data_IF_503255100195
#
_entry.id   IF_503255100195
#
_cell.length_a   1.000
_cell.length_b   1.000
_cell.length_c   1.000
_cell.angle_alpha   90.00
_cell.angle_beta   90.00
_cell.angle_gamma   90.00
#
_symmetry.space_group_name_H-M   'P 1'
#
loop_
_entity.id
_entity.type
_entity.pdbx_description
1 polymer ?
#
# COMPACT_ATOMS: atom_id res chain seq x y z
N UNK A 1 -36.80 6.82 -5.10
CA UNK A 1 -36.21 6.73 -4.58
C UNK A 1 -34.59 6.76 -5.30
N UNK A 2 -33.71 7.65 -5.11
CA UNK A 2 -32.39 7.37 -5.73
C UNK A 2 -31.21 7.54 -4.54
N UNK A 3 -30.55 6.55 -4.41
CA UNK A 3 -29.69 6.66 -3.00
C UNK A 3 -28.75 7.28 -3.81
N UNK A 4 -27.89 8.34 -3.50
CA UNK A 4 -26.37 8.14 -3.50
C UNK A 4 -25.04 8.22 -2.50
N UNK A 5 -24.44 8.03 -2.56
CA UNK A 5 -23.30 7.90 -1.40
C UNK A 5 -22.70 9.06 -1.66
N UNK A 6 -22.81 10.25 -0.90
CA UNK A 6 -21.39 11.35 -1.29
C UNK A 6 -20.73 11.15 -0.12
N UNK A 7 -19.36 11.14 -0.97
CA UNK A 7 -18.01 11.07 0.39
C UNK A 7 -17.72 12.24 0.29
N UNK A 8 -17.39 12.67 1.64
CA UNK A 8 -17.12 14.12 2.28
C UNK A 8 -15.72 14.20 2.04
N UNK A 9 -14.99 15.26 2.23
CA UNK A 9 -14.06 15.88 1.69
C UNK A 9 -12.61 15.21 2.64
N UNK A 10 -13.04 14.60 4.04
CA UNK A 10 -12.64 14.07 4.71
C UNK A 10 -12.10 12.70 4.47
N UNK A 11 -13.12 12.08 3.60
CA UNK A 11 -13.28 10.44 2.75
C UNK A 11 -12.38 10.46 1.39
N UNK A 12 -12.26 11.38 1.14
CA UNK A 12 -11.54 11.68 -0.60
C UNK A 12 -9.97 11.78 -0.17
N UNK A 13 -10.04 12.45 1.07
CA UNK A 13 -8.35 12.92 1.55
C UNK A 13 -8.09 11.09 2.12
N UNK A 14 -8.58 10.34 3.36
CA UNK A 14 -8.14 8.75 3.67
C UNK A 14 -7.90 8.21 2.06
N UNK A 15 -8.69 8.38 1.45
CA UNK A 15 -8.72 7.59 0.43
C UNK A 15 -7.55 7.88 -0.99
N UNK A 16 -6.95 9.11 -1.19
CA UNK A 16 -5.74 9.63 -1.76
C UNK A 16 -4.94 9.23 -0.80
N UNK A 17 -4.83 9.17 0.88
CA UNK A 17 -3.48 8.39 1.10
C UNK A 17 -3.93 6.84 1.01
N UNK A 18 -4.59 6.43 1.11
CA UNK A 18 -4.54 4.83 1.05
C UNK A 18 -3.63 4.71 -0.04
N UNK A 19 -4.25 5.23 -1.51
CA UNK A 19 -3.72 5.32 -2.85
C UNK A 19 -2.21 5.27 -2.48
N UNK A 20 -1.89 6.36 -2.47
CA UNK A 20 -0.61 7.16 -2.24
C UNK A 20 0.51 5.91 -1.65
N UNK A 21 -0.02 5.87 0.22
CA UNK A 21 0.40 4.33 0.62
C UNK A 21 0.80 2.79 -0.28
N UNK A 22 -0.31 2.59 -0.72
CA UNK A 22 -0.29 1.69 -1.72
C UNK A 22 1.17 1.61 -2.82
N UNK A 23 1.05 2.89 -3.68
CA UNK A 23 1.55 3.39 -4.71
C UNK A 23 3.16 3.34 -3.90
N UNK A 24 3.66 4.23 -2.95
CA UNK A 24 5.09 3.94 -2.42
C UNK A 24 5.20 2.83 -2.05
N UNK A 25 4.49 2.28 -1.58
CA UNK A 25 5.03 0.55 -1.34
C UNK A 25 4.94 -0.38 -2.53
N UNK A 26 4.61 -0.30 -3.74
CA UNK A 26 5.06 -1.10 -4.63
C UNK A 26 6.06 -0.46 -5.12
N UNK A 27 6.41 1.01 -5.31
CA UNK A 27 7.65 1.61 -5.92
C UNK A 27 8.90 1.26 -4.74
N UNK A 28 8.90 0.96 -3.31
CA UNK A 28 9.72 0.49 -2.57
C UNK A 28 10.09 -0.53 -2.60
N UNK A 29 9.33 -1.60 -3.43
CA UNK A 29 9.96 -3.01 -3.13
C UNK A 29 10.09 -3.31 -4.80
N UNK A 30 9.82 -2.80 -5.95
CA UNK A 30 9.95 -2.65 -7.22
C UNK A 30 11.90 -2.17 -7.02
N UNK A 31 11.79 -0.85 -6.58
CA UNK A 31 13.02 -0.35 -6.42
C UNK A 31 14.58 -1.01 -5.61
N UNK A 32 13.91 -1.26 -4.32
CA UNK A 32 14.93 -2.60 -3.56
C UNK A 32 14.96 -3.67 -4.11
N UNK A 33 14.20 -4.48 -5.00
CA UNK A 33 14.97 -5.30 -5.42
C UNK A 33 15.46 -5.27 -6.62
N UNK A 34 15.39 -4.07 -7.32
CA UNK A 34 16.39 -4.04 -8.45
C UNK A 34 17.57 -3.71 -8.54
N UNK A 35 17.42 -2.54 -7.15
CA UNK A 35 19.19 -2.23 -5.97
C UNK A 35 19.98 -3.24 -5.67
N UNK A 36 18.88 -4.18 -5.04
CA UNK A 36 19.86 -5.72 -4.24
C UNK A 36 19.99 -6.41 -5.44
N UNK A 37 19.51 -6.72 -6.61
CA UNK A 37 20.02 -7.53 -7.87
C UNK A 37 20.93 -7.11 -8.28
N UNK A 38 20.98 -5.90 -8.49
CA UNK A 38 22.60 -5.23 -8.76
C UNK A 38 24.26 -5.33 -8.02
N UNK A 39 23.39 -5.21 -6.49
CA UNK A 39 24.69 -5.40 -5.75
C UNK A 39 24.35 -6.92 -5.24
N UNK A 40 23.87 -7.60 -5.42
CA UNK A 40 24.44 -9.34 -5.36
C UNK A 40 24.78 -9.76 -6.50
N UNK A 41 24.94 -9.40 -7.99
CA UNK A 41 25.48 -9.28 -9.02
C UNK A 41 27.27 -9.00 -8.83
N UNK A 42 27.77 -7.76 -7.97
CA UNK A 42 28.66 -7.86 -8.12
C UNK A 42 29.60 -8.57 -6.43
N UNK A 43 28.68 -9.03 -6.06
CA UNK A 43 29.52 -10.06 -4.84
C UNK A 43 30.38 -11.47 -5.41
N UNK A 44 31.32 -11.38 -5.56
CA UNK A 44 32.22 -12.62 -6.41
C UNK A 44 31.91 -13.62 -5.34
N UNK A 45 32.09 -13.80 -3.62
CA UNK A 45 31.99 -14.55 -3.05
C UNK A 45 30.46 -15.54 -2.94
N UNK A 46 30.49 -16.90 -3.26
CA UNK A 46 28.84 -18.01 -3.57
C UNK A 46 29.01 -17.83 -1.91
N UNK A 47 29.45 -17.43 -1.24
CA UNK A 47 29.00 -17.44 0.78
C UNK A 47 28.36 -16.27 1.07
N UNK A 48 28.78 -14.92 0.50
CA UNK A 48 28.42 -14.16 1.12
C UNK A 48 27.11 -13.76 0.30
N UNK A 49 27.45 -14.01 -1.01
CA UNK A 49 26.16 -13.69 -2.33
C UNK A 49 24.58 -14.68 -1.25
N UNK A 50 25.14 -15.39 -1.11
CA UNK A 50 24.14 -16.43 -0.33
C UNK A 50 23.29 -15.76 0.80
N UNK A 51 24.04 -15.09 1.70
CA UNK A 51 23.98 -14.33 2.63
C UNK A 51 23.42 -13.33 2.89
N UNK A 52 23.30 -12.43 1.50
CA UNK A 52 23.19 -11.34 0.52
C UNK A 52 21.52 -11.43 0.55
N UNK A 53 21.19 -12.64 -0.28
CA UNK A 53 20.12 -12.99 -0.86
C UNK A 53 19.19 -13.17 0.37
N UNK A 54 19.67 -14.42 0.94
CA UNK A 54 18.57 -14.40 2.28
C UNK A 54 18.39 -13.02 3.01
N UNK A 55 18.92 -12.45 3.40
CA UNK A 55 19.33 -10.79 4.64
C UNK A 55 17.94 -10.22 3.15
N UNK A 56 18.03 -10.08 2.12
CA UNK A 56 17.13 -9.46 0.90
C UNK A 56 15.76 -9.94 0.74
N UNK A 57 15.78 -11.24 1.09
CA UNK A 57 14.28 -11.70 1.29
C UNK A 57 13.65 -11.86 2.51
N UNK A 58 14.68 -11.64 3.13
CA UNK A 58 13.95 -10.63 4.65
C UNK A 58 13.46 -9.38 4.70
N UNK A 59 14.17 -8.40 4.18
CA UNK A 59 13.67 -7.06 4.45
C UNK A 59 12.31 -6.99 3.37
N UNK A 60 12.22 -7.94 2.20
CA UNK A 60 11.09 -7.37 1.52
C UNK A 60 10.21 -8.79 2.30
N UNK A 61 10.27 -9.76 3.07
CA UNK A 61 8.99 -10.31 4.46
C UNK A 61 8.88 -8.81 5.43
N UNK A 62 9.55 -8.51 5.90
CA UNK A 62 9.82 -7.80 6.70
C UNK A 62 8.29 -6.46 5.91
N UNK A 63 8.78 -5.68 5.07
CA UNK A 63 8.39 -5.08 4.14
C UNK A 63 6.98 -5.48 3.93
N UNK A 64 6.43 -6.40 3.35
CA UNK A 64 5.20 -6.86 3.40
C UNK A 64 4.12 -6.69 4.64
N UNK A 65 4.65 -7.42 5.38
CA UNK A 65 4.07 -7.14 7.13
C UNK A 65 3.44 -5.74 6.78
N UNK A 66 4.31 -4.82 7.03
CA UNK A 66 4.23 -3.60 6.85
C UNK A 66 3.63 -2.49 6.24
N UNK A 67 3.28 -3.23 4.75
CA UNK A 67 2.81 -2.78 3.73
C UNK A 67 1.29 -3.28 3.99
N UNK A 68 1.02 -4.98 4.34
CA UNK A 68 -0.23 -5.54 4.47
C UNK A 68 -1.46 -4.58 5.91
N UNK A 69 -0.30 -4.84 7.07
CA UNK A 69 -0.48 -3.53 8.04
C UNK A 69 -1.42 -2.13 7.96
N UNK A 70 -0.55 -1.50 7.10
CA UNK A 70 -0.78 0.17 7.11
C UNK A 70 -2.16 -0.04 5.81
N UNK A 71 -2.03 -1.04 4.86
CA UNK A 71 -3.37 -1.06 4.06
C UNK A 71 -4.47 -1.38 4.45
N UNK A 72 -4.43 -2.33 5.42
CA UNK A 72 -5.69 -2.59 6.70
C UNK A 72 -5.94 -1.28 7.32
N UNK A 73 -4.96 -0.64 7.93
CA UNK A 73 -5.62 0.62 8.39
C UNK A 73 -6.05 1.58 7.68
N UNK A 74 -5.04 1.97 6.72
CA UNK A 74 -5.81 3.30 5.87
C UNK A 74 -6.84 3.05 4.90
N UNK A 75 -7.44 1.54 5.14
CA UNK A 75 -8.67 0.92 4.33
C UNK A 75 -10.13 1.31 5.13
N UNK A 76 -9.41 1.05 6.56
CA UNK A 76 -10.98 0.89 7.83
C UNK A 76 -10.80 2.82 7.33
N UNK A 77 -9.43 3.42 7.71
CA UNK A 77 -9.87 5.10 7.89
C UNK A 77 -10.64 5.51 6.58
N UNK A 78 -10.10 4.83 5.23
CA UNK A 78 -11.37 5.44 3.89
C UNK A 78 -12.56 5.03 4.34
N UNK A 79 -12.88 4.11 4.50
CA UNK A 79 -13.91 2.97 5.28
C UNK A 79 -15.11 4.06 6.02
N UNK A 80 -14.21 3.79 6.97
CA UNK A 80 -15.03 5.24 8.40
C UNK A 80 -15.64 6.29 7.56
N UNK A 81 -14.50 6.63 7.21
CA UNK A 81 -14.87 7.96 6.67
C UNK A 81 -15.77 8.70 5.05
N UNK A 82 -16.12 7.49 4.80
CA UNK A 82 -16.62 7.27 3.39
C UNK A 82 -18.26 7.88 3.90
N UNK A 83 -19.02 9.45 3.90
CA UNK A 83 -19.81 9.97 4.09
C UNK A 83 -21.22 8.70 3.89
N UNK A 84 -22.15 10.06 4.89
CA UNK A 84 -23.51 9.37 4.89
C UNK A 84 -24.09 8.79 3.47
N UNK A 85 -25.54 8.10 3.60
CA UNK A 85 -26.66 7.88 3.15
C UNK A 85 -27.25 9.32 2.04
N UNK A 86 -26.63 10.02 1.82
CA UNK A 86 -28.12 10.94 0.91
C UNK A 86 -29.50 10.14 0.52
N UNK A 87 -30.30 9.78 1.22
CA UNK A 87 -31.57 9.74 1.04
C UNK A 87 -32.26 10.79 0.10
N UNK A 88 -32.22 11.04 -1.77
CA UNK A 88 -33.45 11.76 -2.28
C UNK A 88 -34.22 10.93 -2.55
N UNK A 89 -35.64 11.78 -2.00
CA UNK A 89 -36.55 11.44 -2.35
C UNK A 89 -37.51 11.85 -3.82
N UNK A 90 -37.35 11.66 -4.65
CA UNK A 90 -37.69 11.79 -5.67
C UNK A 90 -39.40 12.35 -5.74
N UNK A 91 -39.87 13.38 -5.45
CA UNK A 91 -41.04 13.73 -5.61
C UNK A 91 -41.90 13.75 -7.01
N UNK A 92 -42.54 12.65 -7.14
CA UNK A 92 -43.42 12.82 -8.69
C UNK A 92 -44.21 12.69 -8.47
#
# INVERSE_FOLDING_TARGET
MIERYRRGVFGWLFLLLFWAFNGLMVYAIFSGVSENAQKAAQIADPRMRAAFDAGTGLGIMILLVFWAAGAIVFALLAYFTRGRKEIIEVER
#
